data_IF_434146369553
#
_entry.id   IF_434146369553
#
_cell.length_a   1.000
_cell.length_b   1.000
_cell.length_c   1.000
_cell.angle_alpha   90.00
_cell.angle_beta   90.00
_cell.angle_gamma   90.00
#
_symmetry.space_group_name_H-M   'P 1'
#
loop_
_entity.id
_entity.type
_entity.pdbx_description
1 polymer ?
#
# COMPACT_ATOMS: atom_id res chain seq x y z
N UNK A 1 -15.91 -7.71 -18.75
CA UNK A 1 -17.75 -7.70 -17.86
C UNK A 1 -17.56 -7.25 -16.70
N UNK A 2 -18.40 -6.67 -16.82
CA UNK A 2 -19.20 -5.39 -15.70
C UNK A 2 -19.86 -6.51 -14.50
N UNK A 3 -19.37 -6.25 -13.25
CA UNK A 3 -20.08 -6.67 -11.86
C UNK A 3 -21.43 -6.46 -12.05
N UNK A 4 -22.31 -7.18 -11.72
CA UNK A 4 -24.12 -6.77 -12.13
C UNK A 4 -24.71 -7.48 -10.70
N UNK A 5 -24.09 -7.94 -10.22
CA UNK A 5 -24.41 -8.24 -8.61
C UNK A 5 -24.88 -7.25 -7.51
N UNK A 6 -25.97 -6.95 -7.13
CA UNK A 6 -26.89 -6.38 -6.39
C UNK A 6 -26.11 -6.24 -4.81
N UNK A 7 -25.16 -7.24 -4.36
CA UNK A 7 -24.79 -6.89 -3.14
C UNK A 7 -23.03 -6.44 -3.26
N UNK A 8 -23.03 -6.30 -4.89
CA UNK A 8 -21.60 -5.65 -4.79
C UNK A 8 -21.43 -4.53 -4.43
N UNK A 9 -20.88 -3.66 -3.65
CA UNK A 9 -20.69 -2.36 -2.61
C UNK A 9 -19.11 -1.38 -4.21
N UNK A 10 -19.58 -0.53 -4.11
CA UNK A 10 -18.02 0.79 -4.79
C UNK A 10 -17.46 0.61 -3.75
N UNK A 11 -16.38 -0.02 -4.14
CA UNK A 11 -14.75 0.03 -3.95
C UNK A 11 -13.81 0.69 -4.48
N UNK A 12 -12.69 0.61 -3.69
CA UNK A 12 -11.80 1.79 -4.07
C UNK A 12 -10.19 0.66 -4.68
N UNK A 13 -10.43 -0.07 -3.86
CA UNK A 13 -9.26 -1.35 -4.21
C UNK A 13 -9.79 -2.92 -4.01
N UNK A 14 -8.94 -3.50 -5.01
CA UNK A 14 -9.11 -5.09 -5.06
C UNK A 14 -7.53 -5.89 -5.32
N UNK A 15 -7.62 -6.70 -4.33
CA UNK A 15 -6.87 -8.04 -4.24
C UNK A 15 -7.56 -9.44 -4.67
N UNK A 16 -6.68 -9.93 -5.32
CA UNK A 16 -7.60 -11.82 -4.81
C UNK A 16 -5.78 -12.24 -4.09
N UNK A 17 -6.86 -12.64 -3.25
CA UNK A 17 -6.26 -13.44 -1.86
C UNK A 17 -7.20 -15.11 -1.90
N UNK A 18 -6.18 -16.24 -2.00
CA UNK A 18 -6.74 -17.61 -1.66
C UNK A 18 -7.89 -17.94 -2.57
N UNK A 19 -8.12 -17.55 -3.69
CA UNK A 19 -9.76 -17.68 -4.41
C UNK A 19 -11.10 -16.71 -4.17
N UNK A 20 -10.28 -15.77 -2.93
CA UNK A 20 -11.54 -14.53 -3.12
C UNK A 20 -10.69 -13.06 -4.11
N UNK A 21 -11.69 -12.19 -3.96
CA UNK A 21 -11.26 -11.02 -4.56
C UNK A 21 -11.78 -9.79 -3.40
N UNK A 22 -10.83 -9.81 -2.91
CA UNK A 22 -11.31 -9.07 -1.43
C UNK A 22 -11.20 -7.26 -1.82
N UNK A 23 -12.03 -6.39 -1.24
CA UNK A 23 -12.56 -5.27 -2.19
C UNK A 23 -12.63 -4.73 -0.46
N UNK A 24 -11.97 -2.95 -0.81
CA UNK A 24 -12.23 -1.79 0.23
C UNK A 24 -13.41 -1.35 -0.25
N UNK A 25 -14.24 -1.10 0.37
CA UNK A 25 -15.31 0.00 0.31
C UNK A 25 -14.47 1.82 0.18
N UNK A 26 -15.42 2.04 -0.99
CA UNK A 26 -15.22 3.99 -0.70
C UNK A 26 -14.90 4.78 0.10
N UNK A 27 -15.85 4.33 1.32
CA UNK A 27 -16.12 5.41 2.82
C UNK A 27 -14.42 4.61 3.41
N UNK A 28 -14.04 3.73 2.85
CA UNK A 28 -12.58 2.76 3.98
C UNK A 28 -13.22 2.65 5.09
N UNK A 29 -15.02 1.62 5.13
CA UNK A 29 -15.03 1.26 6.08
C UNK A 29 -15.35 -0.42 6.71
N UNK A 30 -14.76 -0.65 5.51
CA UNK A 30 -15.44 -2.48 5.20
C UNK A 30 -14.50 -3.00 4.31
N UNK A 31 -14.18 -4.14 4.64
CA UNK A 31 -13.66 -5.30 3.45
C UNK A 31 -14.95 -6.17 3.43
N UNK A 32 -15.03 -6.17 1.83
CA UNK A 32 -15.95 -7.56 1.59
C UNK A 32 -15.41 -8.37 0.50
N UNK A 33 -15.74 -9.39 0.14
CA UNK A 33 -15.86 -10.53 -1.01
C UNK A 33 -16.56 -10.97 -1.90
N UNK A 34 -15.64 -11.70 -2.80
CA UNK A 34 -16.76 -12.61 -3.78
C UNK A 34 -16.78 -13.66 -3.42
N UNK A 35 -17.83 -14.81 -3.68
CA UNK A 35 -17.72 -15.94 -3.42
C UNK A 35 -16.32 -16.87 -4.26
N UNK A 36 -15.96 -18.04 -3.61
CA UNK A 36 -14.70 -18.66 -3.70
C UNK A 36 -14.53 -19.39 -5.04
N UNK A 37 -13.56 -18.37 -5.81
CA UNK A 37 -13.23 -18.68 -7.05
C UNK A 37 -14.76 -18.45 -8.22
N UNK A 38 -15.42 -17.21 -7.79
CA UNK A 38 -16.80 -16.45 -8.57
C UNK A 38 -16.28 -15.36 -8.45
N UNK A 39 -15.68 -14.91 -9.16
CA UNK A 39 -15.23 -12.81 -8.98
C UNK A 39 -16.81 -12.00 -9.39
N UNK A 40 -17.93 -12.62 -9.99
CA UNK A 40 -18.50 -11.93 -9.90
C UNK A 40 -20.06 -12.28 -9.45
N UNK A 41 -19.84 -12.99 -8.25
CA UNK A 41 -21.21 -12.94 -7.23
C UNK A 41 -20.49 -12.95 -6.03
N UNK A 42 -21.40 -12.38 -4.82
CA UNK A 42 -21.33 -11.74 -3.62
C UNK A 42 -22.45 -12.20 -3.09
N UNK A 43 -21.96 -12.47 -1.75
CA UNK A 43 -23.42 -12.40 -0.54
C UNK A 43 -22.85 -10.72 0.48
N UNK A 44 -23.60 -10.16 0.44
CA UNK A 44 -23.73 -9.23 1.32
C UNK A 44 -23.59 -9.33 2.82
N UNK A 45 -23.61 -10.39 3.44
CA UNK A 45 -23.95 -10.31 4.49
C UNK A 45 -21.86 -10.86 4.89
N UNK A 46 -21.10 -11.19 3.44
CA UNK A 46 -19.72 -11.72 3.24
C UNK A 46 -19.00 -10.45 3.67
N UNK A 47 -18.39 -9.52 4.56
CA UNK A 47 -18.06 -8.59 5.00
C UNK A 47 -17.26 -8.46 5.95
N UNK A 48 -16.02 -7.63 6.42
CA UNK A 48 -15.50 -7.91 7.50
C UNK A 48 -14.72 -6.09 7.53
N UNK A 49 -14.25 -5.69 9.03
CA UNK A 49 -14.24 -4.44 9.05
C UNK A 49 -12.46 -4.54 9.87
N UNK A 50 -11.37 -3.34 9.73
CA UNK A 50 -10.39 -3.38 10.69
C UNK A 50 -10.56 -2.91 11.73
N UNK A 51 -10.56 -3.75 12.79
CA UNK A 51 -11.19 -3.22 14.14
C UNK A 51 -10.08 -2.63 15.20
N UNK A 52 -8.99 -3.44 15.00
CA UNK A 52 -7.92 -3.02 15.94
C UNK A 52 -7.77 -1.31 16.42
N UNK A 53 -8.24 -0.51 15.43
CA UNK A 53 -7.88 0.93 15.24
C UNK A 53 -9.16 1.40 14.21
N UNK A 54 -9.94 2.65 14.65
CA UNK A 54 -10.86 3.27 13.92
C UNK A 54 -10.51 4.08 13.02
N UNK A 55 -9.29 3.75 12.01
CA UNK A 55 -8.78 4.56 11.14
C UNK A 55 -9.46 4.02 9.54
N UNK A 56 -9.51 5.18 8.91
CA UNK A 56 -9.67 4.65 7.79
C UNK A 56 -8.96 3.50 6.56
N UNK A 57 -9.51 2.56 6.15
CA UNK A 57 -8.63 1.54 5.21
C UNK A 57 -8.75 2.44 4.14
N UNK A 58 -7.23 2.74 3.49
CA UNK A 58 -6.67 3.30 2.37
C UNK A 58 -6.12 2.18 1.44
N UNK A 59 -5.33 1.27 1.34
CA UNK A 59 -5.56 0.18 0.20
C UNK A 59 -4.89 -1.55 0.92
N UNK A 60 -4.87 -1.78 0.43
CA UNK A 60 -4.30 -3.45 0.54
C UNK A 60 -3.40 -4.20 0.02
N UNK A 61 -2.68 -5.02 0.51
CA UNK A 61 -2.11 -6.10 -0.49
C UNK A 61 -1.77 -7.17 0.19
N UNK A 62 -1.73 -8.01 -1.01
CA UNK A 62 -1.29 -9.80 -0.67
C UNK A 62 0.25 -9.83 -0.60
N UNK A 63 0.85 -10.08 0.78
CA UNK A 63 2.15 -10.56 0.52
C UNK A 63 2.66 -11.84 1.36
N UNK A 64 3.26 -12.81 0.81
CA UNK A 64 3.09 -14.56 0.81
C UNK A 64 1.49 -15.12 1.48
N UNK A 65 1.32 -15.21 2.14
CA UNK A 65 -0.09 -15.96 2.31
C UNK A 65 -0.79 -15.27 2.93
N UNK A 66 -0.67 -13.85 3.52
CA UNK A 66 -1.54 -12.76 4.42
C UNK A 66 -1.81 -11.79 3.50
N UNK A 67 -2.84 -11.26 3.92
CA UNK A 67 -3.27 -10.22 3.07
C UNK A 67 -3.17 -8.99 4.41
N UNK A 68 -2.32 -7.51 3.80
CA UNK A 68 -2.49 -6.69 4.92
C UNK A 68 -3.61 -5.65 4.59
N UNK A 69 -4.36 -5.41 5.30
CA UNK A 69 -5.19 -4.02 5.35
C UNK A 69 -4.69 -2.88 5.84
N UNK A 70 -4.29 -1.88 5.12
CA UNK A 70 -3.67 -0.63 5.76
C UNK A 70 -4.53 0.29 5.60
N UNK A 71 -4.72 0.97 7.00
CA UNK A 71 -5.26 2.55 7.12
C UNK A 71 -4.53 3.58 6.89
N UNK A 72 -5.45 4.31 7.59
CA UNK A 72 -4.73 5.65 7.20
C UNK A 72 -3.07 5.77 8.16
N UNK A 73 -3.56 5.23 9.15
CA UNK A 73 -2.09 5.08 10.54
C UNK A 73 -1.83 4.12 11.05
N UNK A 74 -2.57 3.03 10.51
CA UNK A 74 -2.44 1.72 11.17
C UNK A 74 -2.21 0.47 10.09
N UNK A 75 -1.83 -0.51 10.09
CA UNK A 75 -1.67 -1.66 8.92
C UNK A 75 -1.80 -2.97 9.92
N UNK A 76 -3.36 -3.97 10.00
CA UNK A 76 -3.58 -4.93 10.28
C UNK A 76 -3.62 -6.11 8.92
N UNK A 77 -3.27 -7.30 9.88
CA UNK A 77 -2.97 -8.30 9.03
C UNK A 77 -4.33 -9.93 9.27
N UNK A 78 -4.47 -10.15 8.12
CA UNK A 78 -5.94 -10.90 7.91
C UNK A 78 -4.81 -11.98 6.99
N UNK A 79 -6.19 -13.40 7.55
CA UNK A 79 -5.60 -14.62 7.12
C UNK A 79 -6.80 -15.19 6.57
N UNK A 80 -6.61 -15.73 5.58
CA UNK A 80 -7.74 -16.93 5.25
C UNK A 80 -7.55 -18.19 6.67
N UNK A 81 -9.32 -18.12 7.38
CA UNK A 81 -9.23 -18.87 7.72
C UNK A 81 -10.56 -20.22 7.37
N UNK A 82 -10.99 -19.88 6.03
CA UNK A 82 -12.50 -20.57 5.77
C UNK A 82 -13.38 -20.60 6.94
N UNK A 83 -14.43 -21.06 5.97
CA UNK A 83 -15.71 -21.02 6.69
C UNK A 83 -17.35 -20.18 5.93
N UNK A 84 -17.99 -20.53 6.81
CA UNK A 84 -19.33 -19.93 6.07
C UNK A 84 -19.34 -18.52 6.60
N UNK A 85 -19.85 -17.55 5.67
CA UNK A 85 -19.81 -15.97 6.08
C UNK A 85 -18.18 -15.65 5.24
N UNK A 86 -17.44 -13.98 5.97
CA UNK A 86 -16.41 -13.83 5.87
C UNK A 86 -15.31 -14.64 6.06
N UNK A 87 -14.88 -15.03 5.55
CA UNK A 87 -13.98 -16.32 5.36
C UNK A 87 -12.34 -15.80 6.04
N UNK A 88 -11.81 -14.19 6.21
CA UNK A 88 -10.75 -13.41 6.75
C UNK A 88 -10.89 -13.38 8.16
N UNK A 89 -10.05 -13.42 9.02
CA UNK A 89 -9.57 -13.67 10.38
C UNK A 89 -8.38 -12.49 10.50
N UNK A 90 -8.08 -11.59 11.40
CA UNK A 90 -7.21 -11.11 11.92
C UNK A 90 -6.42 -12.13 12.64
N UNK A 91 -5.10 -11.84 12.38
CA UNK A 91 -3.96 -12.60 12.81
C UNK A 91 -3.55 -11.74 13.90
N UNK A 92 -3.68 -12.23 15.46
CA UNK A 92 -3.62 -12.01 16.88
C UNK A 92 -1.79 -11.03 16.71
N UNK A 93 -1.81 -9.98 17.23
CA UNK A 93 -0.42 -9.35 17.62
C UNK A 93 0.02 -9.40 16.11
N UNK A 94 -0.36 -9.08 14.60
CA UNK A 94 0.16 -8.58 13.30
C UNK A 94 -0.45 -7.51 13.25
N UNK A 95 0.14 -6.45 13.83
CA UNK A 95 -0.43 -4.83 13.81
C UNK A 95 0.41 -4.14 13.98
N UNK A 96 0.33 -2.80 12.79
CA UNK A 96 1.81 -1.88 12.78
C UNK A 96 1.07 -0.58 12.78
N UNK A 97 1.58 0.48 13.75
CA UNK A 97 0.99 1.20 13.99
C UNK A 97 1.93 2.54 12.66
N UNK A 98 2.01 1.75 11.98
CA UNK A 98 2.37 2.86 10.55
C UNK A 98 1.08 2.54 9.05
N UNK A 99 0.23 3.32 8.63
CA UNK A 99 -0.54 3.08 7.68
C UNK A 99 -0.12 4.11 6.67
N UNK A 100 -0.56 3.78 4.98
CA UNK A 100 -0.87 4.60 4.29
C UNK A 100 -1.28 5.57 3.72
N UNK A 101 -0.73 6.52 3.47
CA UNK A 101 -1.26 8.52 2.95
C UNK A 101 -1.95 8.21 1.06
N UNK A 102 -1.50 7.17 0.88
CA UNK A 102 -2.08 7.21 -1.04
C UNK A 102 -2.48 5.93 -1.15
N UNK A 103 -3.70 5.10 -1.79
CA UNK A 103 -4.30 3.97 -1.89
C UNK A 103 -3.03 3.53 -3.05
N UNK A 104 -2.49 4.43 -3.84
CA UNK A 104 -1.70 3.55 -5.12
C UNK A 104 -0.14 3.57 -4.39
N UNK A 105 -0.07 4.02 -3.32
CA UNK A 105 1.75 4.16 -2.43
C UNK A 105 2.15 3.08 -2.21
N UNK A 106 1.42 1.41 -2.36
CA UNK A 106 1.83 0.34 -2.09
C UNK A 106 2.28 -0.67 -2.55
N UNK A 107 3.76 -1.12 -2.41
CA UNK A 107 4.35 -1.99 -3.95
C UNK A 107 5.32 -2.72 -3.42
N UNK A 108 5.03 -4.38 -3.82
CA UNK A 108 5.47 -5.77 -3.81
C UNK A 108 7.25 -5.20 -3.95
N UNK A 109 7.90 -5.67 -3.02
CA UNK A 109 9.58 -5.44 -2.74
C UNK A 109 10.41 -6.32 -2.36
N UNK A 110 10.99 -7.20 -3.30
CA UNK A 110 11.72 -8.15 -2.87
C UNK A 110 11.07 -8.78 -2.27
N UNK A 111 11.29 -9.40 -0.74
CA UNK A 111 10.37 -10.64 0.08
C UNK A 111 9.20 -9.68 1.09
N UNK A 112 8.91 -8.70 0.67
CA UNK A 112 7.69 -7.52 1.33
C UNK A 112 7.29 -6.78 0.78
N UNK A 113 6.74 -5.61 1.62
CA UNK A 113 6.43 -4.86 0.87
C UNK A 113 6.78 -3.24 1.34
N UNK A 114 6.86 -1.54 0.17
CA UNK A 114 6.88 -0.59 0.72
C UNK A 114 5.93 0.18 0.53
N UNK A 115 6.24 0.85 1.80
CA UNK A 115 4.85 2.25 1.34
C UNK A 115 4.90 3.20 1.60
N UNK A 116 4.33 4.18 1.16
CA UNK A 116 4.31 5.86 1.26
C UNK A 116 3.43 6.21 2.47
N UNK A 117 3.67 6.31 3.72
CA UNK A 117 2.62 6.77 4.56
C UNK A 117 3.21 7.37 6.07
N UNK A 118 2.79 7.01 7.33
CA UNK A 118 3.22 7.29 8.68
C UNK A 118 2.41 6.53 9.42
N UNK A 119 2.42 6.94 10.60
CA UNK A 119 1.37 6.83 11.92
C UNK A 119 1.38 7.98 12.57
N UNK A 120 0.20 7.82 13.50
CA UNK A 120 -0.81 9.07 14.07
C UNK A 120 0.20 10.22 14.57
N UNK A 121 0.14 11.31 13.95
CA UNK A 121 0.68 12.75 14.12
C UNK A 121 1.73 12.30 13.32
N UNK A 122 2.60 11.93 12.64
CA UNK A 122 4.15 11.82 11.75
C UNK A 122 3.69 11.77 10.46
N UNK A 123 4.73 12.46 9.80
CA UNK A 123 5.01 13.33 8.77
C UNK A 123 5.14 12.32 8.08
N UNK A 124 4.28 12.17 6.41
CA UNK A 124 4.86 11.02 5.04
C UNK A 124 5.96 10.78 5.27
N UNK A 125 6.43 9.61 5.18
CA UNK A 125 7.99 8.88 4.96
C UNK A 125 7.56 7.59 4.09
N UNK A 126 9.03 7.16 3.68
CA UNK A 126 8.38 5.73 3.10
C UNK A 126 9.29 4.10 4.13
N UNK A 127 8.51 3.43 3.70
CA UNK A 127 8.10 2.69 5.17
C UNK A 127 8.90 1.45 3.95
N UNK A 128 9.34 0.27 4.87
CA UNK A 128 9.10 -1.13 4.34
C UNK A 128 8.64 -2.07 5.98
N UNK A 129 7.50 -2.91 5.68
CA UNK A 129 7.42 -3.80 6.16
C UNK A 129 8.30 -4.82 6.45
N UNK A 130 8.70 -4.89 7.77
CA UNK A 130 9.87 -5.54 8.18
C UNK A 130 9.51 -7.33 8.96
N UNK A 131 8.20 -7.30 9.26
CA UNK A 131 7.15 -8.16 9.95
C UNK A 131 6.11 -7.66 9.60
N UNK A 132 5.12 -8.90 10.14
CA UNK A 132 3.75 -8.49 10.18
C UNK A 132 3.30 -7.46 10.99
N UNK A 133 4.48 -7.28 12.44
CA UNK A 133 4.09 -6.02 13.55
C UNK A 133 5.01 -5.39 13.63
N UNK A 134 5.61 -4.73 12.28
CA UNK A 134 7.10 -3.96 12.40
C UNK A 134 7.55 -3.52 11.15
N UNK A 135 7.14 -2.09 10.93
CA UNK A 135 7.53 -1.61 9.79
C UNK A 135 9.02 -0.68 10.13
N UNK A 136 9.94 -0.43 9.13
CA UNK A 136 11.32 0.03 8.91
C UNK A 136 11.07 1.30 7.87
N UNK A 137 11.71 2.59 8.29
CA UNK A 137 11.70 3.66 8.01
C UNK A 137 13.02 3.41 6.66
N UNK A 138 12.64 3.71 5.14
CA UNK A 138 13.74 3.29 4.82
C UNK A 138 14.07 5.22 3.84
N UNK A 139 13.08 5.67 3.72
CA UNK A 139 13.84 6.99 3.52
C UNK A 139 14.13 7.76 4.64
N UNK A 140 15.22 8.76 4.50
CA UNK A 140 16.55 9.29 4.75
C UNK A 140 15.90 10.96 4.67
N UNK A 141 16.53 11.75 5.75
CA UNK A 141 15.97 12.65 6.14
C UNK A 141 16.01 13.98 5.07
N UNK A 142 16.41 13.39 3.96
CA UNK A 142 16.86 14.56 2.91
C UNK A 142 15.49 13.85 2.03
N UNK A 143 15.42 12.44 1.75
CA UNK A 143 13.65 12.36 0.87
C UNK A 143 12.66 12.85 1.51
N UNK A 144 12.81 13.25 2.87
CA UNK A 144 11.65 13.50 3.75
C UNK A 144 11.44 15.03 3.78
N UNK A 145 12.55 15.26 3.33
CA UNK A 145 12.46 17.17 2.98
C UNK A 145 11.93 17.22 1.48
N UNK A 146 12.09 16.53 0.98
CA UNK A 146 11.39 16.45 -0.15
C UNK A 146 9.83 16.60 -0.46
N UNK A 147 9.47 15.16 0.29
CA UNK A 147 7.95 14.46 0.59
C UNK A 147 7.17 15.78 1.33
N UNK A 148 7.66 16.09 2.37
CA UNK A 148 7.19 17.51 3.00
C UNK A 148 7.06 18.78 1.95
N UNK A 149 7.36 18.77 1.00
CA UNK A 149 6.94 20.35 0.47
C UNK A 149 5.46 19.60 -0.77
N UNK A 150 5.43 18.78 -0.78
CA UNK A 150 3.62 18.25 -0.96
C UNK A 150 2.78 18.48 -0.01
N UNK A 151 1.80 18.84 -0.74
CA UNK A 151 0.82 18.70 0.41
C UNK A 151 -0.20 17.21 0.25
N UNK A 152 -0.77 17.19 1.46
CA UNK A 152 -1.66 16.37 1.68
C UNK A 152 -2.62 15.20 0.50
N UNK A 153 -3.17 16.35 -0.10
CA UNK A 153 -3.82 15.65 -1.69
C UNK A 153 -3.23 15.59 -2.60
N UNK A 154 -1.57 16.35 -3.36
CA UNK A 154 -1.05 15.91 -3.90
C UNK A 154 -0.28 14.22 -3.45
N UNK A 155 0.36 14.15 -1.87
CA UNK A 155 0.20 12.80 -1.52
C UNK A 155 -0.65 11.80 -1.87
N UNK A 156 -1.24 12.46 -1.16
CA UNK A 156 -2.78 10.87 -1.98
C UNK A 156 -2.54 10.24 -3.34
N UNK A 157 -2.19 11.15 -4.31
CA UNK A 157 -1.92 11.14 -5.61
C UNK A 157 -0.67 10.46 -5.72
N UNK A 158 0.25 10.53 -5.03
CA UNK A 158 1.06 9.72 -5.34
C UNK A 158 1.05 8.02 -6.12
N UNK A 159 1.85 7.64 -6.61
CA UNK A 159 1.99 6.25 -6.50
C UNK A 159 3.10 5.95 -6.85
N UNK A 160 3.28 3.98 -6.78
CA UNK A 160 4.46 3.31 -6.73
C UNK A 160 4.23 2.35 -7.71
N UNK A 161 5.98 1.86 -8.19
CA UNK A 161 6.18 0.51 -9.04
C UNK A 161 7.24 0.40 -8.36
N UNK A 162 7.52 -1.11 -9.07
CA UNK A 162 8.67 -2.14 -8.86
C UNK A 162 9.33 -2.37 -9.74
N UNK A 163 10.70 -2.71 -9.73
CA UNK A 163 11.10 -3.14 -11.18
C UNK A 163 12.63 -3.79 -10.21
N UNK A 164 13.26 -4.97 -11.44
CA UNK A 164 14.39 -5.90 -11.09
C UNK A 164 15.13 -5.54 -12.34
N UNK A 165 16.38 -5.32 -12.27
CA UNK A 165 17.35 -4.71 -13.30
C UNK A 165 18.92 -5.64 -12.86
N UNK A 166 19.51 -6.49 -13.66
CA UNK A 166 20.68 -7.15 -13.33
C UNK A 166 20.88 -7.55 -12.10
N UNK A 167 19.80 -7.92 -11.29
CA UNK A 167 20.16 -8.57 -10.01
C UNK A 167 20.11 -7.59 -8.61
N UNK A 168 19.36 -6.63 -9.08
CA UNK A 168 18.79 -5.36 -8.08
C UNK A 168 17.90 -5.21 -8.05
N UNK A 169 16.63 -4.83 -7.06
CA UNK A 169 15.67 -4.44 -7.09
C UNK A 169 15.45 -2.99 -6.54
N UNK A 170 14.45 -2.52 -7.34
CA UNK A 170 14.42 -1.01 -7.40
C UNK A 170 12.86 -0.69 -6.92
N UNK A 171 12.73 0.56 -6.12
CA UNK A 171 11.25 0.92 -6.11
C UNK A 171 10.96 2.48 -6.51
N UNK A 172 10.57 2.52 -7.00
CA UNK A 172 10.31 4.05 -7.36
C UNK A 172 8.97 4.58 -6.82
N UNK A 173 8.93 5.76 -6.52
CA UNK A 173 7.93 6.43 -5.65
C UNK A 173 7.46 8.16 -6.44
N UNK A 174 6.73 8.30 -6.83
CA UNK A 174 6.08 9.57 -8.14
C UNK A 174 5.08 10.40 -7.30
N UNK A 175 5.79 11.44 -7.20
CA UNK A 175 4.57 13.14 -6.46
C UNK A 175 4.62 13.46 -7.34
N UNK A 176 3.30 14.24 -8.11
CA UNK A 176 3.02 14.71 -8.85
C UNK A 176 1.90 16.08 -8.02
N UNK A 177 2.63 16.98 -8.83
CA UNK A 177 2.43 18.54 -8.34
C UNK A 177 2.42 19.62 -9.36
N UNK A 178 0.97 20.50 -9.37
CA UNK A 178 0.81 21.28 -10.41
C UNK A 178 1.31 22.58 -9.55
N UNK A 179 2.10 22.91 -8.69
CA UNK A 179 2.34 23.98 -7.92
C UNK A 179 3.98 24.27 -7.92
N UNK A 180 4.73 22.63 -7.44
CA UNK A 180 5.81 22.45 -7.39
C UNK A 180 6.50 21.56 -8.51
N UNK A 181 8.04 21.62 -8.57
CA UNK A 181 8.55 20.55 -10.17
C UNK A 181 7.52 19.04 -9.35
N UNK A 182 7.65 18.38 -9.96
CA UNK A 182 6.81 17.03 -9.13
C UNK A 182 8.46 16.07 -9.33
N UNK A 183 8.30 15.11 -8.46
CA UNK A 183 9.35 14.45 -8.35
C UNK A 183 9.47 12.69 -8.38
N UNK A 184 10.36 11.86 -8.79
CA UNK A 184 10.39 10.54 -8.86
C UNK A 184 11.68 10.23 -8.01
N UNK A 185 11.23 9.49 -6.97
CA UNK A 185 12.54 8.88 -6.07
C UNK A 185 12.67 7.53 -6.73
N UNK A 186 13.87 6.60 -6.04
CA UNK A 186 14.03 5.83 -6.41
C UNK A 186 15.03 5.09 -5.76
N UNK A 187 14.48 4.08 -5.01
CA UNK A 187 15.06 2.92 -3.93
C UNK A 187 15.71 2.39 -4.47
N UNK A 188 17.21 1.97 -4.17
CA UNK A 188 17.90 0.48 -4.39
C UNK A 188 17.89 -0.01 -3.33
N UNK A 189 17.24 -1.23 -3.28
CA UNK A 189 17.37 -2.45 -1.99
C UNK A 189 18.11 -2.94 -2.08
N UNK A 190 19.19 -3.25 -3.07
CA UNK A 190 20.11 -4.08 -3.10
C UNK A 190 21.25 -3.67 -2.50
N UNK A 191 21.12 -2.26 -3.05
CA UNK A 191 22.94 -1.08 -2.66
C UNK A 191 22.77 -0.86 -0.97
N UNK A 192 21.51 -0.92 -0.77
CA UNK A 192 21.02 -0.32 0.51
C UNK A 192 21.37 -1.76 1.29
N UNK A 193 21.17 -2.99 0.74
CA UNK A 193 21.55 -4.03 2.13
C UNK A 193 22.78 -4.16 1.83
N UNK A 194 23.34 -4.14 0.89
CA UNK A 194 25.11 -3.90 0.77
C UNK A 194 26.02 -3.23 1.32
N UNK A 195 25.25 -1.77 1.97
CA UNK A 195 25.95 -0.46 2.09
C UNK A 195 25.92 -0.47 3.84
N UNK A 196 24.62 -1.20 4.12
CA UNK A 196 24.08 -1.23 5.64
C UNK A 196 23.14 0.49 5.65
N UNK A 197 23.31 1.38 4.43
CA UNK A 197 22.82 2.65 4.48
C UNK A 197 21.71 2.65 3.28
N UNK A 198 20.45 4.05 3.36
CA UNK A 198 19.36 3.80 2.64
C UNK A 198 20.33 4.28 1.25
N UNK A 199 20.03 4.38 0.09
CA UNK A 199 20.48 4.35 -1.29
C UNK A 199 19.15 4.90 -1.94
N UNK A 200 19.37 5.96 -1.99
CA UNK A 200 18.22 6.65 -3.22
C UNK A 200 19.16 7.23 -4.07
N UNK A 201 18.31 7.45 -5.52
CA UNK A 201 18.56 8.67 -6.50
C UNK A 201 17.35 8.75 -6.98
N UNK A 202 16.84 9.92 -8.41
CA UNK A 202 16.01 10.70 -8.58
C UNK A 202 15.68 10.20 -10.13
N UNK A 203 14.66 9.82 -10.53
CA UNK A 203 14.74 9.45 -11.90
C UNK A 203 13.87 11.07 -12.68
N UNK A 204 14.09 11.55 -13.69
CA UNK A 204 13.80 12.61 -14.50
C UNK A 204 13.81 13.00 -15.49
N UNK A 205 12.72 13.09 -16.62
CA UNK A 205 12.25 13.08 -17.55
C UNK A 205 12.63 14.60 -18.33
N UNK A 206 13.30 14.56 -19.34
CA UNK A 206 13.46 15.91 -20.13
C UNK A 206 15.01 16.33 -19.24
N UNK A 207 14.85 18.05 -20.10
CA UNK A 207 15.73 18.93 -19.22
C UNK A 207 15.46 19.78 -18.36
N UNK A 208 14.04 19.82 -18.01
CA UNK A 208 12.87 20.73 -16.75
C UNK A 208 12.85 19.89 -15.51
N UNK A 209 13.16 19.07 -15.12
CA UNK A 209 13.37 18.41 -13.88
C UNK A 209 11.75 17.90 -13.72
N UNK A 210 11.29 17.29 -14.47
CA UNK A 210 10.14 17.04 -14.60
C UNK A 210 10.01 15.36 -14.42
N UNK A 211 9.32 15.16 -13.48
CA UNK A 211 8.90 13.22 -12.45
C UNK A 211 9.22 12.73 -14.12
N UNK A 212 9.61 11.59 -14.10
CA UNK A 212 9.86 10.43 -14.79
C UNK A 212 8.25 9.90 -15.22
N UNK A 213 8.36 9.79 -16.43
CA UNK A 213 7.05 9.30 -17.28
C UNK A 213 7.57 8.39 -17.41
N UNK A 214 6.67 7.29 -17.35
CA UNK A 214 7.32 5.65 -17.86
C UNK A 214 5.95 5.68 -19.46
#
# INVERSE_FOLDING_TARGET
TQITDADFQTSDTVSFYRGFFVFTTTDGKRLFVSNLNQPLVFDGLDFGSAEGDPDRIITQIVDHDELSIIGAETTEVFRNVGGVGFPLQIISGAFTQKGAHTKYGVVKFDNTYLFIGGGENELTSIWRQASSSQAVKVSDDAIDSEIQKFTAEEIAEAFTMSFSKKGQFFAVFTFNSARIPSRTFVYNGTASALSGNSVWFEFQTGLTNASWRV
#
